data_IF_701008739176
#
_entry.id   IF_701008739176
#
_cell.length_a   1.000
_cell.length_b   1.000
_cell.length_c   1.000
_cell.angle_alpha   90.00
_cell.angle_beta   90.00
_cell.angle_gamma   90.00
#
_symmetry.space_group_name_H-M   'P 1'
#
loop_
_entity.id
_entity.type
_entity.pdbx_description
1 polymer ?
#
# COMPACT_ATOMS: atom_id res chain seq x y z
N UNK A 1 9.24 13.27 9.54
CA UNK A 1 9.06 11.99 8.79
C UNK A 1 10.61 11.99 8.24
N UNK A 2 11.19 11.39 8.81
CA UNK A 2 12.96 10.73 8.21
C UNK A 2 12.51 9.70 7.29
N UNK A 3 12.64 10.02 6.17
CA UNK A 3 12.65 8.50 5.05
C UNK A 3 13.56 7.97 5.26
N UNK A 4 13.14 6.47 5.44
CA UNK A 4 13.84 5.34 5.71
C UNK A 4 14.48 4.81 4.06
N UNK A 5 15.58 4.83 3.54
CA UNK A 5 15.85 4.22 2.30
C UNK A 5 15.32 2.54 2.34
N UNK A 6 14.96 2.36 1.34
CA UNK A 6 14.41 0.98 0.68
C UNK A 6 15.63 -0.08 0.27
N UNK A 7 16.26 -0.59 1.37
CA UNK A 7 17.11 -1.53 0.76
C UNK A 7 17.32 -2.43 0.79
N UNK A 8 17.14 -3.38 -0.65
CA UNK A 8 17.15 -4.81 -0.93
C UNK A 8 18.53 -5.51 -1.18
N UNK A 9 18.91 -6.29 -0.22
CA UNK A 9 19.66 -7.26 -1.01
C UNK A 9 19.48 -8.69 -1.77
N UNK A 10 20.27 -8.24 -2.62
CA UNK A 10 20.16 -9.62 -3.46
C UNK A 10 20.81 -11.30 -2.68
N UNK A 11 20.12 -12.24 -3.22
CA UNK A 11 20.47 -13.83 -2.59
C UNK A 11 21.27 -14.31 -3.81
N UNK A 12 22.41 -15.09 -4.01
CA UNK A 12 23.28 -15.59 -4.68
C UNK A 12 22.81 -16.09 -5.88
N UNK A 13 21.57 -16.59 -5.62
CA UNK A 13 20.94 -17.45 -6.48
C UNK A 13 19.29 -16.52 -7.05
N UNK A 14 19.23 -15.70 -7.06
CA UNK A 14 18.00 -14.72 -7.01
C UNK A 14 18.13 -13.76 -8.84
N UNK A 15 16.87 -13.89 -9.45
CA UNK A 15 17.34 -13.08 -10.76
C UNK A 15 17.04 -11.80 -10.66
N UNK A 16 17.67 -10.86 -11.41
CA UNK A 16 17.34 -9.69 -11.09
C UNK A 16 15.98 -8.98 -11.37
N UNK A 17 14.77 -9.97 -12.19
CA UNK A 17 14.02 -10.13 -12.41
C UNK A 17 13.05 -9.96 -10.66
N UNK A 18 13.65 -10.68 -9.95
CA UNK A 18 12.46 -11.00 -8.71
C UNK A 18 12.84 -10.33 -7.83
N UNK A 19 14.60 -9.43 -7.74
CA UNK A 19 15.27 -8.47 -7.08
C UNK A 19 14.15 -6.84 -7.13
N UNK A 20 14.07 -6.97 -8.51
CA UNK A 20 13.27 -5.70 -8.99
C UNK A 20 11.75 -5.81 -8.72
N UNK A 21 11.09 -6.90 -8.81
CA UNK A 21 9.54 -7.39 -8.34
C UNK A 21 9.44 -6.65 -6.56
N UNK A 22 10.39 -7.88 -5.91
CA UNK A 22 11.22 -7.43 -4.43
C UNK A 22 10.75 -5.87 -4.13
N UNK A 23 11.45 -4.76 -4.96
CA UNK A 23 11.52 -3.57 -4.74
C UNK A 23 10.39 -2.54 -4.89
N UNK A 24 9.95 -3.57 -6.21
CA UNK A 24 8.50 -2.56 -6.68
C UNK A 24 7.31 -3.03 -5.29
N UNK A 25 7.40 -4.17 -4.68
CA UNK A 25 6.07 -4.55 -3.85
C UNK A 25 6.84 -3.66 -2.52
N UNK A 26 7.94 -3.48 -2.26
CA UNK A 26 8.62 -2.88 -0.92
C UNK A 26 8.04 -1.21 -1.24
N UNK A 27 8.31 -0.43 -2.37
CA UNK A 27 8.15 0.57 -2.84
C UNK A 27 6.59 0.94 -3.07
N UNK A 28 5.43 0.30 -2.87
CA UNK A 28 4.07 0.23 -3.08
C UNK A 28 3.64 0.17 -1.31
N UNK A 29 4.19 -0.65 -0.72
CA UNK A 29 4.31 -0.82 0.22
C UNK A 29 4.56 0.56 1.79
N UNK A 30 5.09 0.95 1.48
CA UNK A 30 6.52 1.97 1.92
C UNK A 30 5.25 3.18 1.52
N UNK A 31 4.39 3.12 0.25
CA UNK A 31 3.37 4.34 -0.39
C UNK A 31 4.20 5.36 -0.72
N UNK A 32 5.85 5.39 -0.80
CA UNK A 32 6.78 6.14 -1.12
C UNK A 32 5.92 7.23 -1.93
N UNK A 33 5.69 6.44 -3.43
CA UNK A 33 5.04 7.29 -4.67
C UNK A 33 4.01 8.30 -4.46
N UNK A 34 3.17 7.40 -3.23
CA UNK A 34 1.71 8.51 -3.53
C UNK A 34 2.05 9.52 -2.09
N UNK A 35 3.03 8.95 -0.85
CA UNK A 35 3.00 10.28 0.00
C UNK A 35 4.42 11.35 -0.67
N UNK A 36 4.92 11.30 -1.68
CA UNK A 36 5.68 12.26 -2.99
C UNK A 36 4.65 13.09 -3.44
N UNK A 37 3.66 12.18 -4.28
CA UNK A 37 2.54 13.01 -4.80
C UNK A 37 1.49 14.17 -4.19
N UNK A 38 1.35 13.56 -3.18
CA UNK A 38 0.18 14.27 -1.96
C UNK A 38 1.30 15.34 -1.72
N UNK A 39 2.66 15.53 -1.31
CA UNK A 39 3.35 16.77 -0.18
C UNK A 39 4.08 17.39 -1.91
N UNK A 40 4.02 17.01 -3.38
CA UNK A 40 4.16 17.61 -4.34
C UNK A 40 3.34 19.36 -4.05
N UNK A 41 2.06 19.24 -3.74
CA UNK A 41 1.21 20.55 -3.82
C UNK A 41 0.87 20.69 -2.42
N UNK A 42 0.36 22.19 -2.74
CA UNK A 42 -0.21 22.32 -1.22
C UNK A 42 -1.92 21.97 -1.43
N UNK A 43 -2.06 20.75 -0.08
CA UNK A 43 -3.44 20.99 0.02
C UNK A 43 -4.55 21.27 1.13
N UNK A 44 -5.95 21.56 0.66
CA UNK A 44 -6.87 22.13 2.06
C UNK A 44 -7.00 21.00 2.79
N UNK A 45 -6.90 21.05 4.15
CA UNK A 45 -6.85 20.26 4.90
C UNK A 45 -8.68 19.39 4.37
N UNK A 46 -9.50 20.44 4.14
CA UNK A 46 -10.65 19.32 3.78
C UNK A 46 -10.72 18.27 2.70
N UNK A 47 -9.84 18.71 1.59
CA UNK A 47 -9.36 17.56 0.70
C UNK A 47 -8.41 16.69 1.21
N UNK A 48 -8.05 16.42 2.42
CA UNK A 48 -7.05 15.41 2.70
C UNK A 48 -7.91 14.92 3.44
N UNK A 49 -8.29 15.47 4.01
CA UNK A 49 -10.25 14.35 5.00
C UNK A 49 -10.66 13.74 3.93
N UNK A 50 -11.52 14.53 2.89
CA UNK A 50 -12.39 13.57 1.71
C UNK A 50 -11.42 12.33 1.14
N UNK A 51 -10.15 12.65 0.94
CA UNK A 51 -9.03 11.60 0.14
C UNK A 51 -8.94 10.66 1.25
N UNK A 52 -8.98 10.65 2.52
CA UNK A 52 -8.74 9.60 3.65
C UNK A 52 -10.30 8.82 4.00
N UNK A 53 -10.95 9.31 3.56
CA UNK A 53 -12.34 9.30 3.88
C UNK A 53 -12.87 8.13 2.47
N UNK A 54 -12.62 8.76 1.39
CA UNK A 54 -12.79 8.30 -0.07
C UNK A 54 -11.96 6.35 0.07
N UNK A 55 -10.32 6.68 0.58
CA UNK A 55 -9.95 5.87 0.45
C UNK A 55 -9.93 4.24 1.25
N UNK A 56 -10.43 5.00 2.65
CA UNK A 56 -11.20 4.01 3.75
C UNK A 56 -12.48 3.66 3.10
N UNK A 57 -13.08 4.09 2.59
CA UNK A 57 -14.52 3.52 1.97
C UNK A 57 -14.29 2.43 0.77
N UNK A 58 -13.81 2.86 0.01
CA UNK A 58 -12.81 1.85 -1.38
C UNK A 58 -12.45 0.91 -0.40
N UNK A 59 -11.43 0.34 0.64
CA UNK A 59 -11.03 -0.51 1.13
C UNK A 59 -11.96 -1.17 2.20
N UNK A 60 -13.37 -0.60 2.57
CA UNK A 60 -14.09 -1.35 3.24
C UNK A 60 -14.85 -2.06 2.21
N UNK A 61 -14.76 -1.44 1.17
CA UNK A 61 -16.39 -2.03 0.22
C UNK A 61 -15.21 -2.87 -0.44
N UNK A 62 -13.93 -2.76 -0.74
CA UNK A 62 -13.23 -3.81 -1.16
C UNK A 62 -12.88 -5.54 -0.12
N UNK A 63 -12.86 -4.72 1.04
CA UNK A 63 -12.83 -6.21 2.49
C UNK A 63 -14.34 -7.18 2.35
N UNK A 64 -15.37 -6.40 2.07
CA UNK A 64 -16.59 -6.65 1.94
C UNK A 64 -16.65 -7.65 1.01
N UNK A 65 -16.71 -7.20 -0.51
CA UNK A 65 -16.26 -8.07 -1.65
C UNK A 65 -15.61 -9.54 -1.61
N UNK A 66 -14.32 -9.01 -0.97
CA UNK A 66 -12.80 -10.29 -0.99
C UNK A 66 -13.77 -11.05 0.23
N UNK A 67 -14.56 -10.98 1.05
CA UNK A 67 -14.72 -12.03 2.36
C UNK A 67 -16.10 -12.66 1.36
N UNK A 68 -16.70 -12.21 0.43
CA UNK A 68 -18.09 -13.00 -0.44
C UNK A 68 -17.09 -13.98 -1.60
N UNK A 69 -16.03 -14.02 -1.44
CA UNK A 69 -15.44 -14.99 -2.47
C UNK A 69 -14.81 -15.74 -2.01
N UNK A 70 -15.54 -17.02 -2.75
CA UNK A 70 -14.96 -18.33 -2.88
C UNK A 70 -13.29 -18.93 -2.72
N UNK A 71 -12.52 -18.42 -3.29
CA UNK A 71 -10.82 -18.23 -3.90
C UNK A 71 -10.09 -17.12 -3.48
N UNK A 72 -10.32 -16.38 -2.37
CA UNK A 72 -9.75 -15.62 -1.91
C UNK A 72 -8.28 -16.11 -0.07
N UNK A 73 -7.32 -15.53 -0.73
CA UNK A 73 -6.13 -15.60 0.31
C UNK A 73 -6.57 -15.01 1.43
N UNK A 74 -6.45 -15.53 2.86
CA UNK A 74 -7.13 -15.16 3.92
C UNK A 74 -5.82 -13.75 4.43
N UNK A 75 -4.74 -14.34 4.00
CA UNK A 75 -3.59 -13.10 4.06
C UNK A 75 -3.91 -11.69 3.05
N UNK A 76 -4.87 -11.86 2.03
CA UNK A 76 -5.03 -11.00 1.47
C UNK A 76 -6.20 -9.71 2.58
N UNK A 77 -7.28 -10.54 2.69
CA UNK A 77 -8.20 -10.17 3.94
C UNK A 77 -7.70 -9.36 5.22
N UNK A 78 -6.20 -9.70 5.64
CA UNK A 78 -5.26 -9.54 6.99
C UNK A 78 -5.02 -8.53 6.46
N UNK A 79 -4.39 -8.14 5.40
CA UNK A 79 -3.44 -6.93 5.01
C UNK A 79 -4.64 -5.43 5.16
N UNK A 80 -5.95 -5.86 4.36
CA UNK A 80 -6.45 -4.63 4.41
C UNK A 80 -7.36 -4.28 5.60
N UNK A 81 -7.60 -5.30 6.33
CA UNK A 81 -8.12 -5.08 7.78
C UNK A 81 -7.48 -4.26 8.16
N UNK A 82 -6.11 -5.10 8.39
CA UNK A 82 -4.75 -3.79 9.23
C UNK A 82 -4.73 -2.55 8.85
N UNK A 83 -4.46 -2.34 6.85
CA UNK A 83 -5.13 -0.95 6.59
C UNK A 83 -6.06 -0.39 6.82
N UNK A 84 -7.33 -1.02 7.64
CA UNK A 84 -8.82 -0.08 7.69
C UNK A 84 -8.22 0.16 9.39
N UNK A 85 -7.60 -0.38 9.91
CA UNK A 85 -7.35 -0.86 11.46
C UNK A 85 -6.15 0.71 11.61
N UNK A 86 -6.00 0.82 11.35
CA UNK A 86 -4.67 1.99 11.31
C UNK A 86 -5.37 3.06 11.13
#
# INVERSE_FOLDING_TARGET
>A
MIYLPIIIKAKKNQSTGDIIRQFKKASASAGTVQIVKDRRYFAKPSRIKADLTAERSRLKKRARSLKNRKNVSPAALVRINQRLGA
#
